data_IF_429760660960
#
_entry.id   IF_429760660960
#
_cell.length_a   1.000
_cell.length_b   1.000
_cell.length_c   1.000
_cell.angle_alpha   90.00
_cell.angle_beta   90.00
_cell.angle_gamma   90.00
#
_symmetry.space_group_name_H-M   'P 1'
#
loop_
_entity.id
_entity.type
_entity.pdbx_description
1 polymer ?
#
# COMPACT_ATOMS: atom_id res chain seq x y z
N UNK A 1 -11.66 -4.15 -11.27
CA UNK A 1 -11.79 -3.02 -10.87
C UNK A 1 -10.87 -1.80 -10.72
N UNK A 2 -10.92 -0.78 -11.16
CA UNK A 2 -10.04 0.23 -11.07
C UNK A 2 -9.60 0.64 -9.37
N UNK A 3 -8.07 1.33 -9.25
CA UNK A 3 -8.54 1.83 -7.78
C UNK A 3 -9.45 2.77 -7.20
N UNK A 4 -9.62 3.65 -8.55
CA UNK A 4 -10.78 4.98 -8.23
C UNK A 4 -12.36 4.11 -7.78
N UNK A 5 -12.41 3.04 -8.86
CA UNK A 5 -13.87 2.68 -8.47
C UNK A 5 -14.17 1.79 -7.30
N UNK A 6 -12.95 1.07 -6.37
CA UNK A 6 -12.83 0.72 -5.20
C UNK A 6 -13.27 1.49 -4.29
N UNK A 7 -12.16 2.60 -4.60
CA UNK A 7 -11.91 3.76 -3.17
C UNK A 7 -13.37 4.80 -3.10
N UNK A 8 -13.58 5.04 -4.38
CA UNK A 8 -14.81 5.96 -3.83
C UNK A 8 -15.73 5.03 -2.84
N UNK A 9 -16.26 3.87 -2.54
CA UNK A 9 -16.81 3.54 -1.99
C UNK A 9 -16.40 3.07 -0.45
N UNK A 10 -14.78 2.84 -0.94
CA UNK A 10 -14.52 2.66 0.57
C UNK A 10 -13.77 3.27 1.72
N UNK A 11 -13.46 4.29 0.94
CA UNK A 11 -12.30 5.72 1.51
C UNK A 11 -12.71 5.76 2.92
N UNK A 12 -14.20 5.66 2.70
CA UNK A 12 -14.68 6.56 4.64
C UNK A 12 -14.34 5.39 5.68
N UNK A 13 -14.27 3.89 5.10
CA UNK A 13 -14.63 3.05 6.02
C UNK A 13 -13.73 2.33 6.18
N UNK A 14 -12.18 2.68 5.45
CA UNK A 14 -11.26 2.10 5.27
C UNK A 14 -10.20 3.89 6.07
N UNK A 15 -10.59 5.11 6.40
CA UNK A 15 -10.06 6.01 6.79
C UNK A 15 -10.90 6.12 8.23
N UNK A 16 -11.69 5.16 8.55
CA UNK A 16 -12.30 5.01 9.67
C UNK A 16 -11.61 4.13 10.56
N UNK A 17 -11.26 2.83 9.48
CA UNK A 17 -10.40 1.72 10.50
C UNK A 17 -8.92 2.57 10.63
N UNK A 18 -8.08 3.42 10.20
CA UNK A 18 -7.06 3.71 10.16
C UNK A 18 -6.82 4.65 11.32
N UNK A 19 -7.74 5.00 11.24
CA UNK A 19 -7.92 6.25 12.62
C UNK A 19 -8.53 5.75 13.61
N UNK A 20 -9.03 4.96 14.19
CA UNK A 20 -9.47 4.20 15.11
C UNK A 20 -8.66 3.08 15.71
N UNK A 21 -7.52 2.66 14.92
CA UNK A 21 -6.78 1.72 15.08
C UNK A 21 -5.41 1.82 14.57
N UNK A 22 -4.64 3.23 14.70
CA UNK A 22 -3.46 4.04 14.11
C UNK A 22 -2.12 3.37 14.11
N UNK A 23 -1.75 2.16 15.29
CA UNK A 23 -1.07 1.48 14.77
C UNK A 23 -1.25 0.13 14.48
N UNK A 24 -2.12 -0.49 13.80
CA UNK A 24 -1.93 -1.63 13.33
C UNK A 24 -1.41 -2.04 12.27
N UNK A 25 -1.60 -1.10 11.03
CA UNK A 25 -0.37 -0.60 10.26
C UNK A 25 1.41 -0.59 10.33
N UNK A 26 1.54 0.08 11.89
CA UNK A 26 2.52 0.26 12.52
C UNK A 26 3.98 -0.07 11.68
N UNK A 27 4.19 -1.61 11.41
CA UNK A 27 4.79 -2.51 10.67
C UNK A 27 5.10 -2.20 9.17
N UNK A 28 4.29 -2.09 8.59
CA UNK A 28 4.20 -2.50 7.24
C UNK A 28 4.81 -0.72 6.98
N UNK A 29 4.18 0.50 7.54
CA UNK A 29 5.18 1.74 6.85
C UNK A 29 6.61 1.07 7.71
N UNK A 30 6.92 1.11 8.94
CA UNK A 30 8.47 1.17 9.30
C UNK A 30 9.38 -0.27 8.55
N UNK A 31 8.86 -0.83 7.82
CA UNK A 31 9.37 -2.24 6.90
C UNK A 31 9.85 -1.39 5.80
N UNK A 32 8.98 -0.14 4.82
CA UNK A 32 9.34 0.24 3.75
C UNK A 32 10.71 0.73 4.00
N UNK A 33 11.28 1.47 4.86
CA UNK A 33 12.48 2.24 4.85
C UNK A 33 13.30 1.46 5.59
N UNK A 34 12.99 0.28 5.84
CA UNK A 34 13.99 -0.94 6.92
C UNK A 34 15.34 -1.18 5.74
N UNK A 35 15.79 -1.39 4.39
CA UNK A 35 16.66 -1.68 3.48
C UNK A 35 17.27 -0.39 3.42
N UNK A 36 16.51 0.36 2.95
CA UNK A 36 17.04 2.07 2.68
C UNK A 36 16.54 2.96 3.51
N UNK A 37 16.87 3.31 4.38
CA UNK A 37 16.59 4.53 5.52
C UNK A 37 16.62 5.66 4.99
N UNK A 38 15.39 6.37 5.53
CA UNK A 38 15.57 7.86 4.68
C UNK A 38 16.16 8.85 5.26
N UNK A 39 16.84 9.48 4.15
CA UNK A 39 17.92 10.79 4.86
C UNK A 39 16.92 11.82 5.59
N UNK A 40 17.57 13.00 6.09
CA UNK A 40 16.85 13.87 6.84
C UNK A 40 16.70 15.35 5.52
N UNK A 41 15.40 15.86 5.82
CA UNK A 41 14.80 16.94 5.02
C UNK A 41 14.58 16.45 3.38
N UNK A 42 14.11 14.49 3.66
CA UNK A 42 14.27 14.54 1.91
C UNK A 42 12.44 14.70 1.30
N UNK A 43 12.32 15.22 0.33
CA UNK A 43 10.78 15.05 -0.30
C UNK A 43 10.16 13.78 -0.69
N UNK A 44 9.41 13.41 0.02
CA UNK A 44 8.96 12.31 -0.16
C UNK A 44 7.05 12.41 -0.84
N UNK A 45 6.54 11.33 -2.17
CA UNK A 45 5.51 11.87 -2.75
C UNK A 45 4.77 9.99 -2.40
N UNK A 46 3.24 10.25 -1.28
CA UNK A 46 3.36 9.53 -0.95
C UNK A 46 1.92 8.67 -1.93
N UNK A 47 1.85 8.37 -3.08
CA UNK A 47 0.95 7.67 -3.68
C UNK A 47 0.23 6.32 -4.08
N UNK A 48 -1.02 5.98 -4.28
CA UNK A 48 -1.90 6.83 -3.76
C UNK A 48 -1.69 6.49 -1.85
N UNK A 49 -2.47 7.83 -1.46
CA UNK A 49 -1.85 8.32 -0.20
C UNK A 49 -3.25 7.83 0.95
N UNK A 50 -4.24 7.68 -0.11
CA UNK A 50 -5.59 7.99 0.22
C UNK A 50 -6.04 9.12 2.01
N UNK A 51 -5.57 8.86 3.48
CA UNK A 51 -5.62 9.59 4.19
C UNK A 51 -4.22 9.95 4.76
N UNK A 52 -3.61 9.95 3.99
CA UNK A 52 -1.91 10.67 4.45
C UNK A 52 -1.36 9.99 5.65
N UNK A 53 -1.68 8.19 5.85
CA UNK A 53 -1.08 7.57 6.84
C UNK A 53 0.40 7.94 7.22
N UNK A 54 1.30 7.70 5.90
CA UNK A 54 2.90 7.69 6.13
C UNK A 54 3.59 9.06 7.19
N UNK A 55 3.10 10.16 7.06
CA UNK A 55 3.38 11.48 7.36
C UNK A 55 3.93 11.15 8.76
N UNK A 56 3.36 10.55 9.58
CA UNK A 56 3.59 10.00 11.25
C UNK A 56 5.30 8.99 11.42
N UNK A 57 5.65 8.42 9.77
CA UNK A 57 6.49 8.06 10.61
C UNK A 57 7.96 8.89 9.41
N UNK A 58 7.93 9.95 8.97
CA UNK A 58 8.47 10.26 8.04
C UNK A 58 8.36 12.01 9.15
N UNK A 59 8.95 12.09 10.30
CA UNK A 59 8.64 13.38 10.76
C UNK A 59 9.81 14.08 10.30
N UNK A 60 11.26 13.87 9.76
CA UNK A 60 12.27 14.55 10.01
C UNK A 60 11.92 15.36 8.10
N UNK A 61 10.74 14.73 7.41
CA UNK A 61 10.98 14.83 6.06
C UNK A 61 9.78 15.45 5.32
N UNK A 62 9.46 16.28 4.11
CA UNK A 62 8.07 16.32 3.68
C UNK A 62 7.01 15.32 2.83
N UNK A 63 6.55 15.47 3.11
CA UNK A 63 5.47 14.72 2.27
C UNK A 63 4.54 15.06 1.68
N UNK A 64 4.43 14.59 0.43
CA UNK A 64 3.28 15.41 -0.48
C UNK A 64 3.01 13.97 -0.79
N UNK A 65 1.30 14.34 -0.39
CA UNK A 65 0.11 13.09 -0.89
C UNK A 65 -0.67 13.32 -1.96
N UNK A 66 -0.31 12.48 -2.93
CA UNK A 66 -1.50 12.46 -3.92
C UNK A 66 -2.12 11.31 -3.65
N UNK A 67 -3.62 11.58 -4.04
CA UNK A 67 -4.39 9.77 -4.55
C UNK A 67 -5.17 9.60 -5.92
N UNK A 68 -5.72 8.18 -6.05
CA UNK A 68 -5.75 8.39 -7.91
C UNK A 68 -7.12 8.39 -7.18
N UNK A 69 -7.79 8.54 -6.47
CA UNK A 69 -9.59 8.89 -5.78
C UNK A 69 -10.08 9.41 -5.12
N UNK A 70 -10.96 10.57 -5.58
CA UNK A 70 -11.38 11.23 -4.61
C UNK A 70 -12.49 10.92 -3.45
N UNK A 71 -11.85 10.22 -2.15
CA UNK A 71 -12.48 9.02 -1.45
C UNK A 71 -12.29 9.88 -0.24
N UNK A 72 -10.78 11.12 -0.02
CA UNK A 72 -11.01 11.57 1.19
C UNK A 72 -10.60 12.90 0.62
N UNK A 73 -11.52 14.41 1.90
CA UNK A 73 -11.18 15.55 0.96
C UNK A 73 -9.59 15.98 1.62
N UNK A 74 -9.31 17.22 0.93
CA UNK A 74 -8.12 17.69 1.03
C UNK A 74 -6.47 16.86 0.29
N UNK A 75 -7.01 15.78 -0.34
CA UNK A 75 -5.92 15.02 -1.01
C UNK A 75 -6.21 15.49 -2.55
N UNK A 76 -4.71 16.12 -3.08
CA UNK A 76 -5.53 16.00 -4.89
C UNK A 76 -5.68 14.55 -5.32
N UNK A 77 -6.37 14.93 -6.61
CA UNK A 77 -6.58 13.66 -7.10
C UNK A 77 -5.74 13.69 -8.63
N UNK A 78 -5.30 12.10 -8.71
CA UNK A 78 -4.41 12.91 -10.15
C UNK A 78 -4.90 11.27 -10.97
N UNK A 79 -4.08 11.02 -12.46
CA UNK A 79 -4.35 9.86 -12.20
C UNK A 79 -2.96 8.70 -12.90
N UNK A 80 -3.13 7.76 -12.71
CA UNK A 80 -1.76 6.86 -12.03
C UNK A 80 -0.84 7.19 -13.30
N UNK A 81 -1.16 7.58 -14.61
CA UNK A 81 -0.70 7.23 -15.87
C UNK A 81 -0.18 8.43 -16.16
N UNK A 82 -0.85 10.09 -15.52
CA UNK A 82 -0.83 10.67 -16.28
C UNK A 82 0.50 12.11 -15.13
N UNK A 83 0.62 13.20 -16.20
CA UNK A 83 1.70 14.05 -15.15
C UNK A 83 1.10 14.59 -13.97
N UNK A 84 1.38 14.26 -12.90
CA UNK A 84 1.57 14.99 -11.31
C UNK A 84 1.94 16.01 -11.48
N UNK A 85 1.21 16.90 -10.40
CA UNK A 85 1.81 18.18 -10.45
C UNK A 85 2.49 18.74 -9.08
N UNK A 86 3.18 17.40 -9.30
CA UNK A 86 4.40 17.94 -8.07
C UNK A 86 6.16 17.83 -8.72
N UNK A 87 7.41 18.49 -8.31
CA UNK A 87 8.70 18.89 -8.62
C UNK A 87 9.02 17.33 -8.33
N UNK A 88 10.47 17.22 -9.19
CA UNK A 88 10.52 15.78 -8.56
C UNK A 88 11.18 15.56 -7.68
N UNK A 89 11.46 14.20 -6.66
CA UNK A 89 11.19 14.43 -5.09
C UNK A 89 12.15 13.11 -5.46
N UNK A 90 12.44 12.85 -3.80
CA UNK A 90 13.60 12.19 -3.28
C UNK A 90 12.90 10.45 -3.38
N UNK A 91 12.23 10.24 -2.61
CA UNK A 91 11.29 9.11 -2.76
C UNK A 91 10.43 9.19 -2.70
N UNK A 92 9.81 8.03 -3.52
CA UNK A 92 8.04 7.96 -3.80
C UNK A 92 7.91 6.42 -3.15
N UNK A 93 6.58 6.61 -2.41
CA UNK A 93 6.05 5.92 -1.19
C UNK A 93 5.05 5.05 -2.28
N UNK A 94 4.38 3.67 -2.63
CA UNK A 94 3.42 3.15 -2.95
C UNK A 94 2.80 2.42 -2.09
N UNK A 95 2.24 1.90 -0.71
CA UNK A 95 1.78 0.77 0.00
C UNK A 95 0.40 -0.06 -0.63
N UNK A 96 0.64 -0.97 -0.71
CA UNK A 96 -0.74 -1.65 -0.79
C UNK A 96 -1.94 -1.39 -1.79
N UNK A 97 -1.35 -0.94 -2.57
CA UNK A 97 -2.25 -0.06 -3.68
C UNK A 97 -1.50 -0.85 -5.35
N UNK A 98 -0.45 -1.20 -5.61
CA UNK A 98 -0.31 -1.52 -6.84
C UNK A 98 -0.83 -2.31 -7.56
N UNK A 99 -1.53 -3.62 -6.74
CA UNK A 99 -2.41 -4.63 -6.96
C UNK A 99 -3.85 -4.10 -7.53
N UNK A 100 -4.10 -2.78 -7.50
CA UNK A 100 -4.94 -2.07 -8.23
C UNK A 100 -4.68 -1.31 -9.22
N UNK A 101 -3.72 -1.37 -9.98
CA UNK A 101 -2.88 -0.30 -10.90
C UNK A 101 -2.81 -1.70 -12.55
N UNK A 102 -3.50 -1.07 -13.47
CA UNK A 102 -4.06 -2.18 -14.43
C UNK A 102 -2.56 -2.14 -15.20
N UNK A 103 -2.00 -0.94 -15.63
CA UNK A 103 -0.44 -0.94 -16.29
C UNK A 103 0.50 -0.46 -15.11
N UNK A 104 1.33 -1.40 -14.86
CA UNK A 104 2.47 -1.28 -14.33
C UNK A 104 3.80 -0.43 -14.39
N UNK A 105 3.88 -1.35 -15.99
CA UNK A 105 5.33 -0.46 -16.67
C UNK A 105 4.84 1.04 -17.16
N UNK A 106 3.62 1.78 -17.19
CA UNK A 106 3.38 3.05 -17.48
C UNK A 106 3.38 3.84 -15.95
N UNK A 107 2.79 3.07 -14.91
CA UNK A 107 3.29 3.49 -13.52
C UNK A 107 4.39 3.98 -13.06
N UNK A 108 5.38 3.01 -13.13
CA UNK A 108 6.59 2.76 -13.09
C UNK A 108 7.38 4.10 -13.58
N UNK A 109 6.97 4.01 -15.11
CA UNK A 109 7.54 5.41 -16.25
C UNK A 109 7.20 6.44 -15.50
N UNK A 110 5.92 6.63 -14.74
CA UNK A 110 5.34 8.14 -14.45
C UNK A 110 6.22 8.14 -13.28
N UNK A 111 6.17 7.12 -11.53
CA UNK A 111 7.15 7.62 -11.15
C UNK A 111 8.13 7.66 -11.29
N UNK A 112 9.04 7.31 -12.38
CA UNK A 112 10.60 7.92 -12.56
C UNK A 112 10.62 9.07 -13.16
N UNK A 113 9.45 9.79 -13.75
CA UNK A 113 9.42 11.11 -14.16
C UNK A 113 9.47 12.18 -13.21
N UNK A 114 9.12 11.28 -11.65
CA UNK A 114 8.98 12.42 -10.82
C UNK A 114 10.01 12.03 -9.59
N UNK A 115 10.87 11.60 -10.04
CA UNK A 115 12.00 11.05 -9.57
C UNK A 115 13.22 11.78 -9.55
N UNK A 116 14.07 12.34 -8.40
CA UNK A 116 15.15 12.76 -8.66
C UNK A 116 16.47 11.83 -9.23
N UNK A 117 17.63 12.10 -9.34
CA UNK A 117 18.85 11.48 -10.07
C UNK A 117 19.15 10.62 -8.83
N UNK A 118 18.73 9.12 -9.13
CA UNK A 118 19.33 8.30 -7.33
C UNK A 118 18.38 8.41 -6.18
N UNK A 119 17.11 9.04 -6.88
CA UNK A 119 15.86 8.77 -6.03
C UNK A 119 15.20 7.60 -6.11
N UNK A 120 14.71 6.91 -5.01
CA UNK A 120 14.28 5.83 -4.76
C UNK A 120 12.57 5.59 -4.79
N UNK A 121 12.04 4.64 -5.29
CA UNK A 121 10.79 4.27 -5.17
C UNK A 121 11.19 2.82 -3.99
N UNK A 122 10.00 3.55 -2.70
CA UNK A 122 9.58 2.17 -1.70
C UNK A 122 8.22 1.75 -2.12
N UNK A 123 7.94 0.69 -2.49
CA UNK A 123 7.20 -0.03 -3.05
C UNK A 123 6.52 -1.35 -1.69
N UNK A 124 5.59 -1.07 -1.59
CA UNK A 124 5.08 -3.10 -0.95
C UNK A 124 3.67 -2.85 -1.27
N UNK A 125 3.84 -4.43 -1.74
CA UNK A 125 2.44 -5.10 -1.99
C UNK A 125 2.36 -6.52 -1.55
N UNK A 126 0.89 -7.10 -1.78
CA UNK A 126 0.19 -8.48 -1.65
C UNK A 126 1.24 -9.31 -3.11
N UNK A 127 1.87 -10.41 -2.88
CA UNK A 127 2.43 -11.24 -3.56
C UNK A 127 1.21 -11.98 -4.22
N UNK A 128 1.33 -12.73 -5.81
CA UNK A 128 0.98 -13.21 -6.85
C UNK A 128 0.93 -15.12 -5.43
N UNK A 129 -0.33 -15.79 -5.59
CA UNK A 129 -0.32 -16.97 -4.96
C UNK A 129 -0.08 -16.60 -3.45
N UNK A 130 -0.36 -15.84 -2.62
CA UNK A 130 0.22 -15.72 -1.37
C UNK A 130 -1.12 -16.27 -0.57
N UNK A 131 -1.11 -16.18 0.77
CA UNK A 131 -2.12 -16.50 1.61
C UNK A 131 -3.12 -15.07 1.83
N UNK A 132 -2.43 -14.15 2.06
CA UNK A 132 -2.91 -12.99 1.54
C UNK A 132 -3.95 -12.81 0.15
N UNK A 133 -3.37 -12.67 -0.79
CA UNK A 133 -4.06 -12.68 -2.30
C UNK A 133 -5.30 -13.76 -2.02
N UNK A 134 -5.12 -14.78 -1.61
CA UNK A 134 -6.78 -15.58 -1.70
C UNK A 134 -7.44 -15.42 -0.71
N UNK A 135 -7.12 -14.69 0.52
CA UNK A 135 -8.42 -13.79 1.64
C UNK A 135 -8.72 -13.01 0.93
N UNK A 136 -7.81 -12.08 0.20
CA UNK A 136 -8.56 -10.81 -0.48
C UNK A 136 -9.58 -11.20 -1.33
N UNK A 137 -9.14 -12.21 -2.35
CA UNK A 137 -9.49 -12.35 -3.64
C UNK A 137 -11.41 -13.36 -3.23
N UNK A 138 -11.34 -14.23 -2.23
CA UNK A 138 -11.86 -15.47 -2.05
C UNK A 138 -12.70 -15.07 -1.08
N UNK A 139 -12.40 -14.31 0.24
CA UNK A 139 -13.11 -13.96 1.57
C UNK A 139 -13.24 -12.36 1.50
N UNK A 140 -12.98 -11.77 0.87
CA UNK A 140 -13.19 -10.14 1.09
C UNK A 140 -14.30 -10.10 -0.24
N UNK A 141 -13.67 -10.05 -1.33
CA UNK A 141 -14.11 -10.17 -2.52
C UNK A 141 -15.32 -10.55 -2.96
N UNK A 142 -16.09 -11.92 -2.07
CA UNK A 142 -17.36 -12.15 -2.26
C UNK A 142 -18.49 -11.40 -0.55
N UNK A 143 -17.56 -10.46 -0.01
CA UNK A 143 -18.35 -10.26 1.34
C UNK A 143 -17.78 -8.37 1.27
N UNK A 144 -17.34 -7.94 0.42
CA UNK A 144 -17.34 -6.38 0.05
C UNK A 144 -18.47 -5.58 -0.30
N UNK A 145 -18.81 -4.66 -0.75
CA UNK A 145 -19.96 -3.73 -0.53
C UNK A 145 -19.40 -3.46 -2.38
N UNK A 146 -18.86 -3.85 -3.01
CA UNK A 146 -18.31 -3.75 -4.23
C UNK A 146 -18.95 -5.41 -4.68
N UNK A 147 -19.14 -5.75 -4.04
CA UNK A 147 -19.18 -7.63 -4.70
C UNK A 147 -17.52 -8.17 -5.46
N UNK A 148 -16.22 -7.88 -5.11
CA UNK A 148 -15.44 -8.20 -5.76
C UNK A 148 -14.01 -7.60 -5.17
N UNK A 149 -12.61 -8.35 -4.48
CA UNK A 149 -11.45 -7.36 -4.70
C UNK A 149 -10.82 -7.99 -5.91
N UNK A 150 -10.87 -7.67 -6.93
CA UNK A 150 -9.90 -8.06 -8.17
C UNK A 150 -8.82 -7.70 -8.32
N UNK A 151 -7.83 -7.81 -7.12
CA UNK A 151 -6.52 -7.71 -7.41
C UNK A 151 -5.52 -8.25 -8.79
N UNK A 152 -4.79 -7.49 -9.80
CA UNK A 152 -3.61 -7.76 -10.49
C UNK A 152 -2.19 -7.78 -9.30
N UNK A 153 -2.41 -9.27 -8.51
CA UNK A 153 -1.38 -9.51 -7.74
C UNK A 153 -0.16 -10.30 -8.58
N UNK A 154 1.06 -9.87 -8.29
CA UNK A 154 2.41 -10.19 -9.18
C UNK A 154 3.36 -10.56 -8.82
N UNK A 155 4.02 -11.54 -9.34
CA UNK A 155 5.46 -12.16 -8.57
C UNK A 155 6.21 -11.03 -9.03
N UNK A 156 6.34 -10.64 -7.89
CA UNK A 156 7.58 -8.94 -8.24
C UNK A 156 8.61 -9.52 -8.99
N UNK A 157 9.46 -10.64 -8.75
CA UNK A 157 10.47 -11.12 -10.17
C UNK A 157 10.53 -11.10 -10.94
N UNK A 158 9.16 -11.42 -11.33
CA UNK A 158 9.06 -11.24 -12.98
C UNK A 158 8.55 -9.82 -13.52
N UNK A 159 8.42 -8.94 -12.56
CA UNK A 159 7.92 -7.81 -13.22
C UNK A 159 8.73 -7.16 -13.87
N UNK A 160 8.18 -6.37 -15.10
CA UNK A 160 9.02 -5.68 -16.31
C UNK A 160 9.36 -4.31 -15.67
N UNK A 161 10.62 -4.12 -14.91
CA UNK A 161 10.54 -2.49 -14.62
C UNK A 161 11.39 -1.65 -16.03
N UNK A 162 10.95 -0.48 -15.94
CA UNK A 162 11.13 0.77 -17.21
C UNK A 162 13.29 0.49 -16.95
N UNK A 163 13.70 1.02 -18.16
CA UNK A 163 14.90 0.57 -18.52
C UNK A 163 16.06 1.36 -17.55
N UNK A 164 15.29 2.72 -16.82
CA UNK A 164 15.62 3.95 -16.23
C UNK A 164 15.42 3.20 -14.83
N UNK A 165 14.96 2.29 -13.98
CA UNK A 165 15.08 1.90 -13.24
C UNK A 165 15.32 0.31 -12.79
N UNK A 166 16.51 0.61 -11.71
CA UNK A 166 17.20 -0.15 -11.09
C UNK A 166 16.79 -0.47 -10.09
N UNK A 167 16.35 -2.40 -9.91
CA UNK A 167 15.97 -2.86 -8.49
C UNK A 167 17.25 -3.29 -7.71
N UNK A 168 16.92 -2.67 -6.36
CA UNK A 168 17.74 -2.54 -5.56
C UNK A 168 17.40 -3.72 -4.58
N UNK A 169 16.35 -4.44 -4.22
CA UNK A 169 15.79 -4.84 -3.50
C UNK A 169 14.15 -5.64 -3.95
N UNK A 170 14.00 -6.85 -3.91
CA UNK A 170 13.01 -7.22 -3.49
C UNK A 170 12.68 -8.44 -2.56
N UNK A 171 11.44 -8.03 -1.52
CA UNK A 171 12.01 -9.20 -0.12
C UNK A 171 10.75 -9.47 0.24
N UNK A 172 10.06 -10.67 0.66
CA UNK A 172 8.76 -10.80 1.13
C UNK A 172 9.41 -10.88 2.96
N UNK A 173 8.69 -9.88 3.55
CA UNK A 173 8.72 -9.53 4.55
C UNK A 173 7.58 -9.23 5.33
N UNK A 174 7.55 -10.09 6.99
CA UNK A 174 6.47 -10.09 8.01
C UNK A 174 6.49 -9.10 8.77
N UNK A 175 4.99 -8.20 8.42
CA UNK A 175 4.47 -7.17 8.87
C UNK A 175 3.07 -7.22 10.01
N UNK A 176 3.57 -7.94 10.62
CA UNK A 176 2.28 -8.28 11.53
C UNK A 176 1.32 -7.52 11.85
N UNK A 177 -0.21 -7.88 12.18
CA UNK A 177 -0.63 -6.56 12.47
C UNK A 177 -1.39 -7.16 14.07
N UNK A 178 -1.17 -6.03 14.40
CA UNK A 178 -1.84 -6.34 16.27
C UNK A 178 -2.64 -5.70 16.83
N UNK A 179 -3.65 -6.39 17.70
CA UNK A 179 -4.79 -6.02 18.39
C UNK A 179 -4.61 -6.79 19.72
N UNK A 180 -5.72 -6.13 20.29
CA UNK A 180 -5.56 -6.29 21.71
C UNK A 180 -6.91 -7.78 22.06
N UNK A 181 -7.87 -7.40 20.97
CA UNK A 181 -8.54 -8.62 21.48
C UNK A 181 -9.17 -9.00 19.84
N UNK A 182 -9.86 -10.40 19.65
CA UNK A 182 -10.03 -11.19 18.33
C UNK A 182 -11.33 -10.05 17.86
N UNK A 183 -12.22 -9.56 19.10
CA UNK A 183 -13.14 -8.21 18.64
C UNK A 183 -12.66 -7.44 18.02
N UNK A 184 -11.19 -6.88 18.31
CA UNK A 184 -10.88 -5.34 17.96
C UNK A 184 -10.38 -5.76 16.14
N UNK A 185 -9.73 -7.09 15.76
CA UNK A 185 -9.51 -7.42 14.94
C UNK A 185 -10.31 -7.72 13.80
N UNK A 186 -11.55 -8.42 14.22
CA UNK A 186 -12.71 -8.70 13.34
C UNK A 186 -13.54 -7.67 12.73
N UNK A 187 -13.22 -5.92 14.03
CA UNK A 187 -13.99 -4.88 13.81
C UNK A 187 -12.53 -4.09 12.41
N UNK A 188 -11.34 -4.09 13.14
CA UNK A 188 -10.66 -3.45 11.90
C UNK A 188 -10.70 -4.22 10.61
N UNK A 189 -11.33 -5.52 10.38
CA UNK A 189 -10.93 -5.60 9.26
C UNK A 189 -12.62 -5.36 7.84
N UNK A 190 -13.41 -5.58 9.35
CA UNK A 190 -14.70 -5.20 8.86
C UNK A 190 -14.75 -3.85 8.05
N UNK A 191 -14.29 -2.66 8.99
CA UNK A 191 -13.80 -1.48 8.17
C UNK A 191 -13.01 -1.42 6.96
N UNK A 192 -11.36 -1.82 7.32
CA UNK A 192 -10.99 -1.43 5.89
C UNK A 192 -11.23 -2.77 5.04
N UNK A 193 -11.80 -3.29 4.46
CA UNK A 193 -12.10 -4.16 3.60
C UNK A 193 -13.94 -3.68 3.47
N UNK A 194 -14.10 -3.01 3.87
CA UNK A 194 -15.43 -3.05 3.70
C UNK A 194 -16.88 -3.77 3.88
N UNK A 195 -16.21 -4.77 4.83
CA UNK A 195 -17.13 -6.46 5.10
C UNK A 195 -18.85 -5.79 5.18
N UNK A 196 -19.63 -6.22 4.07
CA UNK A 196 -21.45 -6.43 4.40
C UNK A 196 -21.32 -7.90 5.03
N UNK A 197 -22.94 -7.36 6.01
CA UNK A 197 -23.22 -8.83 6.33
C UNK A 197 -22.91 -9.75 6.68
N UNK A 198 -21.39 -9.57 7.46
CA UNK A 198 -20.33 -10.69 7.35
C UNK A 198 -20.74 -10.52 9.40
N UNK A 199 -20.53 -11.68 10.01
CA UNK A 199 -20.27 -11.25 11.77
C UNK A 199 -18.67 -11.81 11.77
N UNK A 200 -18.66 -11.53 13.08
CA UNK A 200 -16.85 -11.34 13.47
C UNK A 200 -16.09 -13.16 13.74
N UNK A 201 -17.03 -13.90 14.14
CA UNK A 201 -17.00 -15.21 13.89
C UNK A 201 -16.66 -15.68 12.35
N UNK A 202 -17.03 -15.21 11.33
CA UNK A 202 -16.83 -15.66 9.87
C UNK A 202 -15.66 -14.73 9.51
N UNK A 203 -15.36 -13.46 10.12
CA UNK A 203 -14.02 -12.81 9.74
C UNK A 203 -12.94 -13.32 10.27
N UNK A 204 -13.27 -13.91 11.52
CA UNK A 204 -12.18 -15.08 12.13
C UNK A 204 -11.72 -15.91 11.99
N UNK A 205 -12.99 -17.09 11.60
CA UNK A 205 -12.60 -18.20 10.80
C UNK A 205 -12.01 -18.00 9.36
N UNK A 206 -12.14 -17.33 8.17
CA UNK A 206 -11.25 -17.00 7.58
C UNK A 206 -9.67 -16.27 7.67
N UNK A 207 -9.61 -15.29 8.46
CA UNK A 207 -8.48 -15.00 8.58
C UNK A 207 -7.54 -15.83 9.36
N UNK A 208 -8.61 -17.00 10.06
CA UNK A 208 -7.20 -17.98 10.36
C UNK A 208 -7.07 -19.18 9.71
N UNK A 209 -7.91 -19.35 8.83
CA UNK A 209 -7.53 -20.22 7.71
C UNK A 209 -6.88 -20.21 6.60
N UNK A 210 -6.75 -18.70 5.82
CA UNK A 210 -5.82 -17.81 4.89
C UNK A 210 -4.72 -17.40 5.18
N UNK A 211 -4.55 -16.68 6.31
CA UNK A 211 -3.44 -15.95 6.75
C UNK A 211 -2.94 -16.65 8.42
N UNK A 212 -3.48 -16.76 8.82
CA UNK A 212 -3.41 -17.53 10.34
C UNK A 212 -3.01 -16.26 11.28
N UNK A 213 -3.60 -16.41 12.50
CA UNK A 213 -3.39 -15.57 13.44
C UNK A 213 -3.07 -16.56 14.73
N UNK A 214 -2.47 -15.69 15.81
CA UNK A 214 -1.90 -15.77 17.25
C UNK A 214 -2.65 -15.43 18.52
N UNK A 215 -3.51 -15.59 18.88
CA UNK A 215 -4.38 -15.65 20.29
C UNK A 215 -3.72 -15.85 21.28
N UNK A 216 -3.15 -14.79 22.00
CA UNK A 216 -2.44 -15.28 24.20
C UNK A 216 -2.86 -14.24 24.40
N UNK A 217 -1.88 -13.33 24.76
CA UNK A 217 -1.94 -11.71 25.20
C UNK A 217 -2.03 -10.44 24.58
N UNK A 218 -2.27 -10.87 23.30
CA UNK A 218 -2.58 -9.87 22.29
C UNK A 218 -2.65 -10.89 20.52
N UNK A 219 -3.72 -10.69 20.13
CA UNK A 219 -3.87 -11.34 18.83
C UNK A 219 -3.01 -10.47 17.65
N UNK A 220 -2.62 -11.57 17.09
CA UNK A 220 -1.36 -10.78 16.12
C UNK A 220 -1.74 -11.74 15.06
N UNK A 221 -1.71 -11.09 13.88
CA UNK A 221 -2.19 -11.90 12.20
C UNK A 221 -1.24 -11.83 11.77
N UNK A 222 -0.87 -12.91 11.06
CA UNK A 222 0.66 -13.30 10.30
C UNK A 222 0.80 -12.61 8.93
N UNK A 223 0.40 -10.86 9.10
CA UNK A 223 0.36 -10.14 7.39
C UNK A 223 1.75 -10.02 7.42
N UNK A 224 2.00 -9.77 5.76
CA UNK A 224 3.47 -10.13 4.91
C UNK A 224 3.09 -9.51 3.72
N UNK A 225 4.13 -8.75 3.57
CA UNK A 225 4.28 -7.73 2.02
C UNK A 225 4.93 -8.12 1.68
N UNK A 226 5.23 -8.40 -0.17
CA UNK A 226 6.82 -7.87 -0.75
C UNK A 226 7.22 -6.70 -1.07
N UNK A 227 8.21 -6.26 -0.18
CA UNK A 227 8.42 -4.84 -0.57
C UNK A 227 9.79 -4.98 -1.74
N UNK A 228 9.65 -3.57 -2.56
CA UNK A 228 10.21 -3.60 -3.34
C UNK A 228 10.90 -2.00 -3.44
N UNK A 229 12.42 -2.37 -3.40
CA UNK A 229 12.95 -0.65 -3.42
C UNK A 229 14.05 -0.85 -4.68
N UNK A 230 13.44 0.43 -6.02
CA UNK A 230 13.72 0.81 -6.80
C UNK A 230 14.56 1.84 -7.15
N UNK A 231 15.54 2.12 -7.64
CA UNK A 231 16.36 2.98 -7.93
C UNK A 231 16.56 3.79 -8.79
N UNK A 232 16.34 5.46 -9.40
CA UNK A 232 16.08 6.00 -10.42
C UNK A 232 17.59 5.90 -10.80
N UNK A 233 17.98 5.30 -11.93
CA UNK A 233 19.24 5.26 -12.59
C UNK A 233 19.68 7.03 -13.93
N UNK A 234 18.48 7.51 -14.28
CA UNK A 234 18.39 8.08 -15.13
C UNK A 234 19.35 9.19 -14.88
N UNK A 235 20.06 9.85 -15.57
CA UNK A 235 20.73 11.19 -15.66
C UNK A 235 19.90 12.38 -15.90
N UNK A 236 20.14 13.33 -15.03
CA UNK A 236 19.56 14.35 -15.63
C UNK A 236 19.94 15.07 -16.49
N UNK A 237 18.67 15.64 -17.55
CA UNK A 237 19.40 16.30 -18.69
C UNK A 237 20.35 17.44 -18.68
N UNK A 238 21.25 17.67 -18.63
CA UNK A 238 22.43 18.86 -18.90
C UNK A 238 21.13 19.86 -18.77
N UNK A 239 21.35 20.88 -17.74
CA UNK A 239 20.62 22.14 -17.41
C UNK A 239 21.05 23.04 -18.69
N UNK A 240 20.58 23.38 -19.15
CA UNK A 240 20.59 24.07 -20.36
C UNK A 240 19.99 25.62 -20.19
#
# INVERSE_FOLDING_TARGET
MSYESIFRHRGESYDFAMKKFPWVRDKEFQQLFSKIPLGKNEMILDIPALGGYLQKYCIENTVICLDFSKSINGIDVVSPYGKWPVKPVDRIVCLAAAHHIDDLYLFFNNMCDHLIENGIIHLADVALDSPISKFLDEFVGSNTSTGSHNGNYYDWNDVKYPTDLKVVNIENRPCPWIFESEHQMAEYCRFLFDLKNVKDKQILDALSNFVGYKNKEKCILNWNLTYIDLQSIRAKPASS
#
